data_IF_630479912952
#
_entry.id   IF_630479912952
#
_cell.length_a   1.000
_cell.length_b   1.000
_cell.length_c   1.000
_cell.angle_alpha   90.00
_cell.angle_beta   90.00
_cell.angle_gamma   90.00
#
_symmetry.space_group_name_H-M   'P 1'
#
loop_
_entity.id
_entity.type
_entity.pdbx_description
1 polymer ?
#
# COMPACT_ATOMS: atom_id res chain seq x y z
N UNK A 1 12.52 8.11 -5.87
CA UNK A 1 11.33 8.27 -4.63
C UNK A 1 10.79 6.77 -4.57
N UNK A 2 11.32 5.99 -3.43
CA UNK A 2 10.27 4.99 -3.40
C UNK A 2 9.04 4.43 -2.45
N UNK A 3 8.48 4.92 -1.70
CA UNK A 3 7.33 4.83 -1.38
C UNK A 3 7.12 6.28 -0.58
N UNK A 4 5.76 7.03 -0.80
CA UNK A 4 4.72 7.70 -0.45
C UNK A 4 3.80 7.53 -0.30
N UNK A 5 3.27 7.36 1.14
CA UNK A 5 1.93 7.04 1.61
C UNK A 5 0.88 8.75 1.82
N UNK A 6 -0.44 8.98 1.23
CA UNK A 6 -1.20 10.21 1.63
C UNK A 6 -2.32 9.71 2.13
N UNK A 7 -3.32 10.69 2.47
CA UNK A 7 -4.38 10.68 2.58
C UNK A 7 -5.26 11.46 2.47
N UNK A 8 -6.84 11.37 2.23
CA UNK A 8 -7.83 12.48 1.69
C UNK A 8 -8.71 11.92 2.87
N UNK A 9 -8.43 13.28 3.49
CA UNK A 9 -10.00 13.54 4.43
C UNK A 9 -11.47 13.25 4.14
N UNK A 10 -11.62 14.06 3.12
CA UNK A 10 -12.98 14.22 2.59
C UNK A 10 -13.10 12.57 1.89
N UNK A 11 -12.25 11.41 1.37
CA UNK A 11 -12.95 10.16 0.70
C UNK A 11 -12.48 9.19 1.92
N UNK A 12 -11.79 9.50 3.29
CA UNK A 12 -11.14 8.60 4.31
C UNK A 12 -10.85 7.60 3.57
N UNK A 13 -9.63 7.83 2.79
CA UNK A 13 -8.82 7.04 2.02
C UNK A 13 -7.73 7.06 1.43
N UNK A 14 -6.40 6.17 2.02
CA UNK A 14 -5.35 6.41 2.01
C UNK A 14 -4.85 5.97 0.48
N UNK A 15 -3.91 6.56 0.30
CA UNK A 15 -3.05 5.95 -0.95
C UNK A 15 -1.53 6.24 -0.75
N UNK A 16 -1.22 5.01 -1.25
CA UNK A 16 0.02 4.46 -1.09
C UNK A 16 0.78 4.14 -2.19
N UNK A 17 1.77 5.37 -2.99
CA UNK A 17 2.82 5.44 -4.74
C UNK A 17 3.93 4.59 -4.20
N UNK A 18 4.05 3.47 -5.04
CA UNK A 18 5.51 2.93 -4.81
C UNK A 18 6.37 3.42 -6.39
N UNK A 19 7.40 3.47 -6.38
CA UNK A 19 7.95 4.39 -7.54
C UNK A 19 9.55 4.00 -7.69
N UNK A 20 9.81 3.66 -9.15
CA UNK A 20 11.53 3.24 -9.24
C UNK A 20 11.64 1.67 -8.20
N UNK A 21 12.77 1.33 -8.38
CA UNK A 21 13.39 0.23 -7.43
C UNK A 21 13.01 0.39 -5.70
N UNK A 22 12.22 0.11 -5.42
CA UNK A 22 11.80 -0.63 -4.00
C UNK A 22 12.33 -0.96 -3.42
N UNK A 23 12.40 -1.14 -1.86
CA UNK A 23 14.04 -1.85 -0.96
C UNK A 23 13.14 -2.51 -0.02
N UNK A 24 13.16 -3.61 0.33
CA UNK A 24 13.00 -4.10 2.08
C UNK A 24 13.09 -3.10 3.02
N UNK A 25 13.82 -2.17 2.76
CA UNK A 25 13.86 -1.03 4.03
C UNK A 25 13.00 0.33 4.09
N UNK A 26 12.65 -0.14 2.96
CA UNK A 26 11.36 1.10 2.68
C UNK A 26 10.13 0.83 3.18
N UNK A 27 9.95 -0.90 2.71
CA UNK A 27 8.70 -1.30 2.81
C UNK A 27 8.73 -1.44 4.60
N UNK A 28 9.83 -1.85 5.16
CA UNK A 28 9.88 -1.84 6.20
C UNK A 28 9.98 -0.68 7.12
N UNK A 29 10.18 0.36 7.05
CA UNK A 29 10.05 1.56 7.66
C UNK A 29 8.49 2.00 7.25
N UNK A 30 8.10 1.36 6.34
CA UNK A 30 6.35 2.08 6.27
C UNK A 30 5.58 0.89 7.46
N UNK A 31 6.12 -0.14 7.03
CA UNK A 31 5.11 -1.46 8.18
C UNK A 31 5.75 -0.77 10.05
N UNK A 32 6.56 -0.29 10.38
CA UNK A 32 6.95 0.62 11.41
C UNK A 32 6.56 1.89 11.81
N UNK A 33 6.42 2.70 10.43
CA UNK A 33 4.94 4.36 10.81
C UNK A 33 3.99 4.06 11.01
N UNK A 34 3.63 2.29 10.13
CA UNK A 34 1.79 2.30 10.31
C UNK A 34 1.74 1.95 12.01
N UNK A 35 3.06 0.66 12.45
CA UNK A 35 2.26 0.22 13.82
C UNK A 35 2.82 1.91 14.50
N UNK A 36 3.42 1.95 14.66
CA UNK A 36 3.34 3.63 15.50
C UNK A 36 2.47 4.56 15.60
N UNK A 37 1.50 4.76 14.57
CA UNK A 37 0.42 5.50 14.10
C UNK A 37 -0.68 4.56 13.40
N UNK A 38 -0.83 3.79 14.15
CA UNK A 38 -2.47 2.61 14.05
C UNK A 38 -3.37 3.47 13.35
N UNK A 39 -4.11 4.18 13.58
CA UNK A 39 -4.67 5.32 12.90
C UNK A 39 -4.96 5.35 11.25
N UNK A 40 -4.17 5.21 10.91
CA UNK A 40 -3.74 4.98 9.45
C UNK A 40 -4.54 3.75 8.88
N UNK A 41 -4.46 2.62 9.87
CA UNK A 41 -4.73 1.21 9.55
C UNK A 41 -5.76 1.01 9.45
N UNK A 42 -6.85 2.22 10.21
CA UNK A 42 -8.44 1.84 10.30
C UNK A 42 -9.03 2.57 8.74
N UNK A 43 -8.45 2.92 7.75
CA UNK A 43 -8.51 3.69 6.50
C UNK A 43 -8.72 2.97 5.03
N UNK A 44 -9.94 2.33 4.67
CA UNK A 44 -9.68 1.97 3.28
C UNK A 44 -8.09 2.27 2.41
N UNK A 45 -7.33 1.52 1.63
CA UNK A 45 -6.15 2.24 1.03
C UNK A 45 -6.09 1.55 -0.09
N UNK A 46 -5.58 2.56 -1.13
CA UNK A 46 -5.55 2.65 -3.06
C UNK A 46 -3.44 2.69 -2.62
N UNK A 47 -3.27 0.84 -3.22
CA UNK A 47 -1.60 0.68 -3.09
C UNK A 47 -1.51 0.89 -4.90
N UNK A 48 -0.78 1.92 -5.21
CA UNK A 48 -0.23 1.85 -6.57
C UNK A 48 1.16 1.78 -7.01
N UNK A 49 1.37 0.87 -7.82
CA UNK A 49 2.31 0.92 -7.92
C UNK A 49 3.18 1.78 -9.44
N UNK A 50 3.44 2.28 -9.50
CA UNK A 50 3.97 3.57 -10.77
C UNK A 50 4.36 3.16 -11.59
N UNK A 51 4.32 3.04 -13.10
CA UNK A 51 5.22 3.04 -14.10
C UNK A 51 6.71 3.19 -14.11
N UNK A 52 7.45 2.04 -14.28
CA UNK A 52 9.15 1.60 -13.90
C UNK A 52 9.26 1.35 -12.48
N UNK A 53 8.42 1.42 -11.15
CA UNK A 53 8.94 0.84 -10.28
C UNK A 53 8.90 -0.89 -10.39
N UNK A 54 10.19 -1.15 -9.31
CA UNK A 54 10.14 -2.89 -9.39
C UNK A 54 10.73 -3.08 -7.71
N UNK A 55 10.65 -4.17 -7.22
CA UNK A 55 10.62 -4.89 -6.07
C UNK A 55 11.94 -5.97 -5.99
N UNK A 56 12.50 -5.55 -7.59
CA UNK A 56 13.24 -6.66 -7.62
C UNK A 56 14.67 -7.21 -6.46
N UNK A 57 14.66 -6.52 -5.78
CA UNK A 57 16.22 -6.34 -4.66
C UNK A 57 15.39 -7.26 -3.57
N UNK A 58 14.21 -7.62 -3.72
CA UNK A 58 13.32 -8.29 -2.70
C UNK A 58 13.16 -10.00 -3.40
N UNK A 59 13.68 -10.59 -2.11
CA UNK A 59 13.09 -12.36 -2.66
C UNK A 59 12.16 -12.25 -2.07
N UNK A 60 11.22 -13.46 -2.49
CA UNK A 60 9.74 -13.56 -1.71
C UNK A 60 9.68 -14.12 -0.02
N UNK A 61 10.47 -14.99 0.15
CA UNK A 61 10.62 -15.29 1.59
C UNK A 61 10.67 -13.94 2.29
N UNK A 62 11.36 -12.53 2.31
CA UNK A 62 11.53 -11.24 2.50
C UNK A 62 10.19 -10.41 2.53
N UNK A 63 9.42 -11.32 1.23
CA UNK A 63 7.84 -10.41 1.30
C UNK A 63 6.75 -11.55 2.46
N UNK A 64 7.34 -12.73 2.87
CA UNK A 64 6.50 -13.47 4.04
C UNK A 64 6.55 -12.77 5.10
N UNK A 65 8.05 -12.98 5.43
CA UNK A 65 8.17 -12.39 6.64
C UNK A 65 7.91 -10.64 6.93
N UNK A 66 7.75 -9.91 5.88
CA UNK A 66 7.29 -8.74 5.87
C UNK A 66 5.52 -8.47 6.42
N UNK A 67 4.87 -9.38 5.56
CA UNK A 67 3.69 -9.95 5.87
C UNK A 67 3.44 -10.69 7.02
N UNK A 68 3.86 -11.29 7.62
CA UNK A 68 3.63 -11.69 9.20
C UNK A 68 3.79 -10.60 10.11
N UNK A 69 4.60 -10.09 9.97
CA UNK A 69 4.58 -8.47 10.54
C UNK A 69 3.66 -7.84 10.78
N UNK A 70 2.64 -7.57 9.03
CA UNK A 70 1.88 -7.50 9.37
C UNK A 70 0.47 -8.02 9.77
N UNK A 71 0.41 -9.28 9.47
CA UNK A 71 -0.38 -10.14 10.69
C UNK A 71 -0.72 -9.72 12.14
N UNK A 72 0.49 -9.62 12.54
CA UNK A 72 0.55 -9.61 14.17
C UNK A 72 0.74 -8.09 14.67
N UNK A 73 0.56 -7.07 13.82
CA UNK A 73 0.52 -5.87 14.03
C UNK A 73 -1.25 -5.69 13.81
N UNK A 74 -2.17 -6.20 13.10
CA UNK A 74 -3.71 -6.00 12.65
C UNK A 74 -4.00 -7.25 14.27
N UNK A 75 -3.86 -8.54 14.63
CA UNK A 75 -4.07 -9.05 15.78
C UNK A 75 -4.95 -8.17 16.79
N UNK A 76 -4.27 -7.27 17.51
CA UNK A 76 -4.58 -6.77 18.62
C UNK A 76 -5.52 -5.76 18.05
N UNK A 77 -5.83 -5.06 16.92
CA UNK A 77 -6.60 -3.84 16.42
C UNK A 77 -8.26 -4.15 16.53
N UNK A 78 -8.78 -5.34 16.78
CA UNK A 78 -10.06 -6.15 17.15
C UNK A 78 -11.26 -4.61 16.22
N UNK A 79 -10.94 -4.96 14.61
CA UNK A 79 -11.28 -4.25 13.80
C UNK A 79 -13.06 -4.58 13.49
N UNK A 80 -13.82 -3.77 14.07
CA UNK A 80 -15.29 -4.50 14.22
C UNK A 80 -15.72 -4.51 12.08
N UNK A 81 -14.94 -3.44 11.63
CA UNK A 81 -15.28 -3.55 10.08
C UNK A 81 -13.59 -4.24 9.40
N UNK A 82 -13.99 -5.28 8.04
CA UNK A 82 -12.95 -5.11 7.47
C UNK A 82 -12.68 -4.17 6.62
N UNK A 83 -11.16 -3.77 6.04
CA UNK A 83 -10.64 -2.95 5.94
C UNK A 83 -10.57 -3.41 4.19
N UNK A 84 -10.35 -2.37 3.67
CA UNK A 84 -10.33 -2.77 1.54
C UNK A 84 -8.77 -2.09 1.10
N UNK A 85 -8.09 -3.04 0.77
CA UNK A 85 -6.72 -2.72 -0.05
C UNK A 85 -6.54 -3.27 -1.47
N UNK A 86 -7.09 -2.52 -1.84
CA UNK A 86 -6.96 -2.32 -3.45
C UNK A 86 -5.85 -2.26 -3.97
N UNK A 87 -4.84 -2.47 -4.71
CA UNK A 87 -4.09 -3.09 -5.62
C UNK A 87 -3.74 -2.21 -7.29
N UNK A 88 -3.21 -1.80 -7.45
CA UNK A 88 -2.99 -1.23 -8.90
C UNK A 88 -1.48 -1.54 -9.60
N UNK A 89 -1.28 -2.36 -10.43
CA UNK A 89 -0.07 -2.52 -10.84
C UNK A 89 0.30 -1.71 -12.23
N UNK A 90 1.12 -0.28 -12.29
CA UNK A 90 1.49 0.00 -14.00
C UNK A 90 2.36 -0.39 -14.23
N UNK A 91 3.24 -1.03 -13.62
CA UNK A 91 4.62 -1.85 -14.23
C UNK A 91 5.20 -2.93 -14.31
N UNK A 92 5.26 -3.58 -15.56
CA UNK A 92 5.23 -4.99 -15.85
C UNK A 92 6.47 -5.45 -14.93
N UNK A 93 7.93 -4.96 -14.43
CA UNK A 93 8.46 -5.60 -13.79
C UNK A 93 8.43 -5.91 -12.28
N UNK A 94 7.35 -5.31 -12.06
CA UNK A 94 6.71 -5.63 -10.54
C UNK A 94 5.54 -6.42 -10.32
N UNK A 95 4.92 -6.67 -11.53
CA UNK A 95 3.79 -7.47 -11.36
C UNK A 95 3.59 -8.80 -10.90
N UNK A 96 5.42 -9.35 -11.07
CA UNK A 96 5.65 -11.01 -10.24
C UNK A 96 5.51 -10.70 -9.08
N UNK A 97 6.07 -9.78 -8.57
CA UNK A 97 6.25 -9.51 -6.83
C UNK A 97 4.89 -8.83 -6.33
N UNK A 98 3.75 -8.11 -6.90
CA UNK A 98 2.76 -7.30 -6.12
C UNK A 98 1.56 -8.52 -6.77
N UNK A 99 1.69 -9.76 -7.71
CA UNK A 99 0.66 -10.73 -8.11
C UNK A 99 0.94 -11.64 -6.76
N UNK A 100 2.03 -11.83 -6.11
CA UNK A 100 2.78 -12.60 -5.82
C UNK A 100 2.48 -12.77 -3.90
N UNK A 101 2.26 -11.37 -3.86
CA UNK A 101 1.64 -10.34 -2.36
C UNK A 101 0.19 -10.03 -2.66
N UNK A 102 -0.51 -10.41 -3.10
CA UNK A 102 -1.79 -10.32 -3.39
C UNK A 102 -2.64 -11.62 -3.63
N UNK A 103 -1.51 -12.60 -4.47
CA UNK A 103 -2.51 -13.46 -4.60
C UNK A 103 -2.31 -15.09 -3.59
N UNK A 104 -1.10 -15.04 -3.14
CA UNK A 104 -0.70 -16.63 -2.18
C UNK A 104 -1.47 -16.31 -0.92
N UNK A 105 -2.64 -15.73 -0.80
CA UNK A 105 -3.13 -15.74 0.54
C UNK A 105 -4.56 -15.23 0.04
N UNK A 106 -5.73 -16.26 0.43
CA UNK A 106 -7.12 -16.36 0.92
C UNK A 106 -6.89 -16.16 2.24
N UNK A 107 -6.52 -14.39 2.52
CA UNK A 107 -6.34 -13.92 3.60
C UNK A 107 -7.42 -13.67 4.96
N UNK A 108 -8.73 -13.90 4.54
CA UNK A 108 -10.06 -14.22 5.14
C UNK A 108 -10.15 -14.48 6.31
N UNK A 109 -8.85 -15.40 7.08
CA UNK A 109 -9.05 -15.95 8.50
C UNK A 109 -8.10 -15.51 8.92
N UNK A 110 -6.57 -14.52 8.62
CA UNK A 110 -5.91 -13.91 9.46
C UNK A 110 -5.64 -12.35 9.12
N UNK A 111 -6.23 -11.83 8.36
CA UNK A 111 -5.47 -10.32 8.66
C UNK A 111 -7.42 -9.65 8.21
N UNK A 112 -7.48 -8.74 9.19
CA UNK A 112 -8.70 -7.81 9.61
C UNK A 112 -8.59 -6.57 7.34
N UNK A 113 -8.12 -6.69 6.52
CA UNK A 113 -8.49 -6.19 5.49
C UNK A 113 -8.33 -7.65 4.11
N UNK A 114 -9.26 -7.27 3.51
CA UNK A 114 -9.75 -7.89 1.77
C UNK A 114 -8.93 -7.10 0.82
N UNK A 115 -8.17 -7.83 0.27
CA UNK A 115 -6.79 -7.30 -0.59
C UNK A 115 -7.15 -7.93 -2.14
N UNK A 116 -7.12 -6.88 -2.55
CA UNK A 116 -7.30 -6.98 -4.33
C UNK A 116 -6.79 -6.84 -5.53
N UNK A 117 -6.33 -7.60 -6.30
CA UNK A 117 -5.24 -6.63 -7.33
C UNK A 117 -6.03 -6.33 -8.65
N UNK A 118 -6.15 -4.88 -9.25
CA UNK A 118 -6.97 -4.48 -9.95
C UNK A 118 -6.22 -3.94 -11.46
N UNK A 119 -7.09 -4.52 -12.53
CA UNK A 119 -6.22 -3.96 -14.03
C UNK A 119 -6.70 -2.67 -14.34
N UNK A 120 -7.36 -1.53 -13.49
CA UNK A 120 -7.84 -0.49 -13.60
C UNK A 120 -8.44 0.48 -12.66
N UNK A 121 -7.79 2.01 -12.42
CA UNK A 121 -8.58 2.96 -11.30
C UNK A 121 -10.07 2.87 -11.27
N UNK A 122 -11.26 2.64 -12.64
CA UNK A 122 -12.41 2.41 -12.15
C UNK A 122 -12.84 0.97 -11.29
N UNK A 123 -12.71 0.11 -12.07
CA UNK A 123 -12.62 -0.99 -10.98
C UNK A 123 -11.87 -0.90 -9.66
N UNK A 124 -11.00 -0.34 -9.39
CA UNK A 124 -10.48 -0.62 -7.82
C UNK A 124 -11.67 0.90 -7.31
N UNK A 125 -11.89 2.06 -7.97
CA UNK A 125 -12.69 3.24 -7.08
C UNK A 125 -14.23 2.47 -6.69
N UNK A 126 -14.76 1.46 -8.08
CA UNK A 126 -16.01 1.12 -7.58
C UNK A 126 -16.18 0.15 -6.46
N UNK A 127 -15.03 -0.73 -6.40
CA UNK A 127 -14.76 -1.76 -5.15
C UNK A 127 -14.37 -1.13 -3.75
N UNK A 128 -13.67 -0.13 -4.02
CA UNK A 128 -13.94 0.70 -2.84
C UNK A 128 -14.88 1.95 -2.85
N UNK A 129 -15.95 1.58 -3.23
CA UNK A 129 -17.37 2.83 -3.28
C UNK A 129 -17.38 3.89 -3.13
N UNK A 130 -16.59 4.41 -4.55
CA UNK A 130 -15.75 5.74 -4.49
C UNK A 130 -16.92 6.42 -5.83
N UNK A 131 -17.51 7.56 -5.71
CA UNK A 131 -18.64 8.28 -6.39
C UNK A 131 -17.56 8.56 -7.93
N UNK A 132 -18.25 8.84 -8.85
CA UNK A 132 -17.47 9.39 -10.27
C UNK A 132 -16.75 10.61 -10.08
N UNK A 133 -17.05 11.44 -9.51
CA UNK A 133 -16.30 12.56 -8.88
C UNK A 133 -14.88 12.53 -8.20
N UNK A 134 -15.38 11.09 -7.20
CA UNK A 134 -13.88 10.91 -6.41
C UNK A 134 -13.13 10.39 -7.09
N UNK A 135 -13.15 9.32 -7.83
CA UNK A 135 -12.55 8.43 -8.82
C UNK A 135 -11.26 9.42 -9.89
N UNK A 136 -11.84 10.91 -10.45
CA UNK A 136 -10.43 12.01 -10.77
C UNK A 136 -9.56 12.17 -9.64
N UNK A 137 -10.21 12.33 -8.49
CA UNK A 137 -9.46 12.54 -7.07
C UNK A 137 -8.44 11.44 -6.84
N UNK A 138 -8.80 10.47 -7.21
CA UNK A 138 -7.79 9.40 -6.80
C UNK A 138 -6.91 9.16 -7.75
N UNK A 139 -7.40 8.98 -9.14
CA UNK A 139 -6.18 9.20 -10.25
C UNK A 139 -4.83 10.59 -10.13
N UNK A 140 -5.79 11.98 -9.89
CA UNK A 140 -4.78 13.22 -10.03
C UNK A 140 -4.49 13.06 -8.77
N UNK A 141 -4.51 12.41 -7.69
CA UNK A 141 -4.36 12.52 -5.90
C UNK A 141 -4.55 13.89 -5.46
N UNK A 142 -4.73 14.63 -5.93
CA UNK A 142 -6.04 15.95 -5.80
C UNK A 142 -6.60 15.42 -4.35
N UNK A 143 -6.25 16.41 -3.59
CA UNK A 143 -6.81 16.60 -1.86
C UNK A 143 -5.86 15.21 -0.91
N UNK A 144 -5.00 15.12 -1.41
CA UNK A 144 -3.95 13.71 -1.05
C UNK A 144 -2.63 14.60 -0.11
N UNK A 145 -3.00 14.10 1.20
CA UNK A 145 -1.55 15.11 2.14
C UNK A 145 -1.22 14.18 2.52
N UNK A 146 0.39 14.11 2.07
CA UNK A 146 1.51 13.20 2.44
C UNK A 146 1.24 12.94 4.06
N UNK A 147 1.54 12.02 5.01
CA UNK A 147 1.65 11.61 6.10
C UNK A 147 3.20 10.77 6.26
N UNK A 148 3.37 10.20 5.39
CA UNK A 148 4.55 9.24 5.50
C UNK A 148 5.45 9.22 3.90
N UNK A 149 6.71 9.55 4.08
CA UNK A 149 7.99 8.96 3.31
C UNK A 149 8.72 8.27 3.37
N UNK A 150 9.17 6.95 2.56
CA UNK A 150 10.71 6.11 2.65
C UNK A 150 11.57 6.64 1.39
N UNK A 151 12.50 6.96 1.77
CA UNK A 151 13.29 7.18 0.52
C UNK A 151 15.21 6.94 1.05
N UNK A 152 15.61 5.48 1.16
CA UNK A 152 17.07 5.15 1.77
C UNK A 152 17.67 5.92 1.17
N UNK A 153 17.66 6.30 -0.29
CA UNK A 153 18.56 7.68 -0.68
C UNK A 153 18.79 8.52 -0.10
N UNK A 154 18.25 9.01 1.22
CA UNK A 154 18.65 10.19 1.97
C UNK A 154 19.36 10.44 2.80
N UNK A 155 20.23 8.89 3.40
CA UNK A 155 20.67 8.83 4.20
C UNK A 155 22.69 8.30 3.78
N UNK A 156 22.58 9.69 3.14
CA UNK A 156 24.16 9.73 2.07
C UNK A 156 24.58 11.09 2.00
N UNK A 157 24.03 12.59 2.98
CA UNK A 157 25.11 13.26 4.01
C UNK A 157 24.45 14.04 4.75
N UNK A 158 24.99 13.26 5.69
CA UNK A 158 25.02 14.30 7.14
C UNK A 158 26.56 13.95 7.64
N UNK A 159 27.25 14.37 7.66
CA UNK A 159 28.77 14.89 8.64
C UNK A 159 29.79 14.07 8.45
#
# INVERSE_FOLDING_TARGET
MPIIARHNEALELNRVDYAGSVTLAELGALAEFNSANPTWLTYDCLNLVLAGADFLSIDFDALDALFNRYRDMYQPMNMLILRRSAWLCQSPAAERHVGYWTKGRDAKDALSSDVRLFDSCESAAQWLLLRPNELEKLKSGEGFTEFFRADTRATGLQR
#
